data_IF_905937018199
#
_entry.id   IF_905937018199
#
_cell.length_a   1.000
_cell.length_b   1.000
_cell.length_c   1.000
_cell.angle_alpha   90.00
_cell.angle_beta   90.00
_cell.angle_gamma   90.00
#
_symmetry.space_group_name_H-M   'P 1'
#
loop_
_entity.id
_entity.type
_entity.pdbx_description
1 polymer ?
#
# COMPACT_ATOMS: atom_id res chain seq x y z
N UNK A 1 -1.78 27.64 -23.55
CA UNK A 1 -0.76 27.26 -21.99
C UNK A 1 -1.97 27.13 -21.18
N UNK A 2 -1.95 25.38 -21.31
CA UNK A 2 -2.58 24.52 -20.11
C UNK A 2 -1.86 24.40 -18.98
N UNK A 3 -2.44 24.72 -17.65
CA UNK A 3 -1.64 24.63 -16.82
C UNK A 3 -2.37 23.21 -15.89
N UNK A 4 -1.77 21.84 -15.85
CA UNK A 4 -2.52 21.09 -14.98
C UNK A 4 -2.32 20.95 -13.80
N UNK A 5 -4.24 20.98 -13.11
CA UNK A 5 -4.22 21.59 -11.68
C UNK A 5 -4.18 20.43 -11.02
N UNK A 6 -2.81 20.03 -10.28
CA UNK A 6 -2.29 18.90 -9.25
C UNK A 6 -3.73 19.01 -8.33
N UNK A 7 -4.53 17.96 -8.69
CA UNK A 7 -5.42 18.04 -6.98
C UNK A 7 -5.19 17.50 -5.90
N UNK A 8 -4.59 17.85 -5.17
CA UNK A 8 -4.04 16.82 -3.79
C UNK A 8 -5.35 16.15 -3.31
N UNK A 9 -5.31 15.20 -3.42
CA UNK A 9 -6.17 14.16 -2.73
C UNK A 9 -5.98 13.72 -1.36
N UNK A 10 -6.53 14.40 -0.50
CA UNK A 10 -6.30 14.01 1.53
C UNK A 10 -6.97 12.83 1.24
N UNK A 11 -6.89 11.86 1.76
CA UNK A 11 -7.78 10.63 2.42
C UNK A 11 -7.69 10.81 4.07
N UNK A 12 -8.85 11.07 4.53
CA UNK A 12 -9.51 11.32 5.86
C UNK A 12 -10.53 10.21 5.86
N UNK A 13 -9.74 9.19 6.61
CA UNK A 13 -10.73 7.68 7.47
C UNK A 13 -11.41 8.33 8.66
N UNK A 14 -12.28 8.21 8.45
CA UNK A 14 -12.93 8.23 10.42
C UNK A 14 -13.34 7.24 10.53
N UNK A 15 -13.33 6.31 11.38
CA UNK A 15 -13.78 5.18 12.08
C UNK A 15 -14.52 5.59 13.30
N UNK A 16 -15.70 6.16 12.93
CA UNK A 16 -16.66 6.41 14.66
C UNK A 16 -16.70 5.08 15.64
N UNK A 17 -16.56 5.11 16.05
CA UNK A 17 -16.50 3.73 17.18
C UNK A 17 -17.33 4.19 18.74
N UNK A 18 -18.56 3.15 18.71
CA UNK A 18 -19.23 3.62 19.86
C UNK A 18 -18.07 3.41 21.23
N UNK A 19 -18.31 4.03 22.22
CA UNK A 19 -17.57 3.87 23.41
C UNK A 19 -18.04 2.92 24.21
N UNK A 20 -18.66 1.95 23.63
CA UNK A 20 -19.24 0.80 24.94
C UNK A 20 -18.21 -0.24 25.33
N UNK A 21 -16.94 -0.38 24.93
CA UNK A 21 -16.41 -1.51 25.36
C UNK A 21 -14.93 -0.57 25.33
N UNK A 22 -13.95 -1.55 26.20
CA UNK A 22 -12.66 -0.77 26.36
C UNK A 22 -11.76 -1.05 25.14
N UNK A 23 -11.88 -0.12 23.67
CA UNK A 23 -11.40 -0.89 22.84
C UNK A 23 -9.97 -0.17 22.48
N UNK A 24 -9.08 -1.42 22.83
CA UNK A 24 -7.49 -1.13 22.41
C UNK A 24 -7.30 -0.82 21.19
N UNK A 25 -6.74 0.14 20.69
CA UNK A 25 -6.14 0.16 18.87
C UNK A 25 -4.90 0.65 18.81
N UNK A 26 -4.35 -0.32 18.01
CA UNK A 26 -2.50 0.08 18.37
C UNK A 26 -2.75 0.44 16.87
N UNK A 27 -1.81 1.54 16.71
CA UNK A 27 -1.26 2.25 14.99
C UNK A 27 -0.04 2.20 14.92
N UNK A 28 0.28 1.27 13.92
CA UNK A 28 1.81 1.12 13.31
C UNK A 28 1.80 1.43 12.11
N UNK A 29 2.79 1.95 11.65
CA UNK A 29 3.25 1.94 10.10
C UNK A 29 4.64 2.84 9.62
N UNK A 30 4.78 2.96 8.75
CA UNK A 30 6.15 3.31 7.85
C UNK A 30 5.85 4.18 7.04
N UNK A 31 6.77 5.35 7.14
CA UNK A 31 7.08 6.26 5.59
C UNK A 31 8.83 5.61 4.68
N UNK A 32 8.22 4.95 3.41
CA UNK A 32 9.61 4.92 2.93
C UNK A 32 9.75 5.99 1.49
N UNK A 33 11.14 6.34 1.57
CA UNK A 33 11.23 7.11 -0.06
C UNK A 33 12.50 6.15 -0.73
N UNK A 34 12.27 5.97 -1.87
CA UNK A 34 13.48 4.86 -2.93
C UNK A 34 13.34 5.77 -3.72
N UNK A 35 14.33 6.39 -4.17
CA UNK A 35 15.04 7.24 -5.59
C UNK A 35 16.18 6.56 -6.01
N UNK A 36 16.10 6.32 -7.42
CA UNK A 36 17.31 5.88 -7.90
C UNK A 36 17.25 6.44 -9.46
N UNK A 37 18.42 6.21 -9.71
CA UNK A 37 19.32 7.01 -10.32
C UNK A 37 20.23 6.36 -11.53
N UNK A 38 20.03 6.68 -12.79
CA UNK A 38 20.86 5.81 -13.84
C UNK A 38 21.93 5.54 -13.88
N UNK A 39 22.96 4.94 -13.41
CA UNK A 39 24.46 5.05 -13.29
C UNK A 39 25.28 5.20 -14.86
N UNK A 40 24.98 4.77 -15.80
CA UNK A 40 24.89 4.78 -17.38
C UNK A 40 24.06 5.18 -18.42
N UNK A 41 24.93 5.69 -19.56
CA UNK A 41 23.92 5.62 -20.92
C UNK A 41 23.45 4.42 -21.54
N UNK A 42 21.72 4.22 -21.44
CA UNK A 42 21.72 2.94 -22.04
C UNK A 42 19.87 2.64 -22.48
N UNK A 43 19.58 2.02 -23.29
CA UNK A 43 18.37 1.79 -23.10
C UNK A 43 17.51 1.11 -22.11
N UNK A 44 16.03 0.94 -21.78
CA UNK A 44 15.94 0.56 -20.54
C UNK A 44 14.67 -1.04 -21.51
N UNK A 45 15.03 -1.78 -21.07
CA UNK A 45 14.40 -3.00 -20.76
C UNK A 45 12.56 -2.63 -20.60
N UNK A 46 11.83 -2.60 -21.75
CA UNK A 46 10.10 -2.42 -21.94
C UNK A 46 10.20 -1.26 -22.34
N UNK A 47 11.11 -0.28 -22.43
CA UNK A 47 10.55 1.10 -23.43
C UNK A 47 10.38 1.03 -24.96
N UNK A 48 9.79 2.10 -25.85
CA UNK A 48 10.00 1.87 -26.82
C UNK A 48 11.03 1.81 -27.09
N UNK A 49 11.41 1.50 -29.02
CA UNK A 49 12.93 1.53 -29.41
C UNK A 49 13.47 2.59 -29.69
N UNK A 50 14.62 2.96 -28.97
CA UNK A 50 14.84 4.28 -29.60
C UNK A 50 15.06 5.48 -27.84
N UNK A 51 14.31 5.21 -26.60
CA UNK A 51 14.38 5.48 -25.43
C UNK A 51 15.26 5.61 -24.84
N UNK A 52 16.46 6.26 -25.50
CA UNK A 52 18.05 6.20 -24.02
C UNK A 52 17.86 7.15 -22.61
N UNK A 53 18.49 6.35 -22.04
CA UNK A 53 18.09 7.63 -20.69
C UNK A 53 20.12 7.86 -20.91
N UNK A 54 19.99 8.89 -20.37
CA UNK A 54 21.15 9.38 -19.89
C UNK A 54 21.57 9.49 -18.56
N UNK A 55 23.29 8.89 -18.21
CA UNK A 55 23.85 8.90 -16.86
C UNK A 55 23.45 10.10 -15.89
N UNK A 56 22.94 9.76 -14.71
CA UNK A 56 22.25 10.72 -13.54
C UNK A 56 20.95 10.69 -13.69
N UNK A 57 20.02 10.53 -15.16
CA UNK A 57 18.60 10.75 -15.22
C UNK A 57 17.91 9.65 -13.79
N UNK A 58 16.61 10.61 -13.35
CA UNK A 58 16.06 10.03 -12.09
C UNK A 58 15.57 8.81 -12.99
N UNK A 59 15.89 7.17 -12.25
CA UNK A 59 14.84 5.94 -12.61
C UNK A 59 13.77 5.82 -12.08
N UNK A 60 13.64 6.55 -10.55
CA UNK A 60 12.52 6.42 -9.97
C UNK A 60 12.73 7.37 -8.75
N UNK A 61 11.44 7.70 -8.51
CA UNK A 61 11.03 8.28 -7.02
C UNK A 61 10.18 8.05 -6.59
N UNK A 62 9.86 7.59 -5.52
CA UNK A 62 8.71 6.94 -4.96
C UNK A 62 8.71 7.04 -3.60
N UNK A 63 7.36 7.35 -3.02
CA UNK A 63 7.36 7.97 -1.66
C UNK A 63 6.17 6.71 -1.00
N UNK A 64 6.22 5.97 -0.30
CA UNK A 64 5.24 5.05 0.30
C UNK A 64 4.78 5.38 2.11
N UNK A 65 3.82 5.49 2.07
CA UNK A 65 3.18 5.58 3.27
C UNK A 65 2.18 4.61 3.58
N UNK A 66 2.56 3.81 4.63
CA UNK A 66 1.82 2.09 5.05
C UNK A 66 1.67 2.79 6.25
N UNK A 67 0.43 2.65 6.69
CA UNK A 67 -0.07 2.30 8.13
C UNK A 67 -1.13 0.83 8.37
N UNK A 68 -0.95 0.50 9.65
CA UNK A 68 -1.98 -0.68 10.16
C UNK A 68 -2.51 -0.11 11.51
N UNK A 69 -3.78 -0.45 11.43
CA UNK A 69 -4.59 -0.15 12.42
C UNK A 69 -4.96 -1.41 12.75
N UNK A 70 -4.70 -2.33 14.10
CA UNK A 70 -5.26 -3.08 14.97
C UNK A 70 -5.62 -2.55 16.37
N UNK A 71 -7.21 -3.57 16.48
CA UNK A 71 -7.28 -3.32 17.89
C UNK A 71 -8.42 -4.67 18.45
N UNK A 72 -8.00 -4.94 19.53
CA UNK A 72 -9.36 -5.71 20.05
C UNK A 72 -10.82 -4.90 20.42
N UNK A 73 -11.88 -5.24 19.50
CA UNK A 73 -13.01 -4.48 19.92
C UNK A 73 -14.02 -5.41 20.89
N UNK A 74 -13.78 -6.62 21.30
CA UNK A 74 -14.15 -7.56 22.14
C UNK A 74 -13.29 -8.58 22.44
N UNK A 75 -13.63 -9.40 23.37
CA UNK A 75 -13.40 -10.14 24.03
C UNK A 75 -12.85 -11.71 23.03
N UNK A 76 -13.89 -11.77 22.09
CA UNK A 76 -14.20 -12.29 21.04
C UNK A 76 -13.90 -11.61 19.40
N UNK A 77 -13.28 -10.34 19.70
CA UNK A 77 -13.80 -9.91 18.17
C UNK A 77 -12.64 -9.07 18.30
N UNK A 78 -11.47 -8.54 16.99
CA UNK A 78 -10.77 -8.20 16.45
C UNK A 78 -10.49 -7.33 15.71
N UNK A 79 -10.49 -6.06 15.25
CA UNK A 79 -10.36 -5.15 14.00
C UNK A 79 -8.57 -5.25 13.46
N UNK A 80 -8.68 -5.66 11.62
CA UNK A 80 -7.76 -4.88 11.19
C UNK A 80 -7.89 -4.37 10.17
N UNK A 81 -7.13 -3.31 9.86
CA UNK A 81 -6.94 -2.56 8.61
C UNK A 81 -5.34 -2.27 8.06
N UNK A 82 -5.43 -2.32 6.95
CA UNK A 82 -4.43 -1.40 6.86
C UNK A 82 -4.42 -0.58 5.36
N UNK A 83 -3.70 0.72 5.38
CA UNK A 83 -3.91 1.46 4.36
C UNK A 83 -2.41 1.71 3.84
N UNK A 84 -2.11 2.13 2.32
CA UNK A 84 -1.17 2.00 1.83
C UNK A 84 -1.17 3.23 0.84
N UNK A 85 -0.25 4.41 1.09
CA UNK A 85 -0.45 5.52 0.31
C UNK A 85 0.89 5.67 -0.72
N UNK A 86 0.81 5.19 -1.86
CA UNK A 86 1.87 5.09 -2.45
C UNK A 86 2.07 6.35 -4.03
N UNK A 87 2.99 6.80 -4.41
CA UNK A 87 2.95 7.78 -5.32
C UNK A 87 4.08 8.16 -6.07
N UNK A 88 4.56 7.57 -6.82
CA UNK A 88 5.57 7.37 -7.23
C UNK A 88 5.75 8.71 -8.96
N UNK A 89 7.00 9.28 -8.72
CA UNK A 89 6.63 10.59 -9.93
C UNK A 89 7.31 10.23 -11.17
N UNK A 90 8.05 9.23 -11.52
CA UNK A 90 8.75 8.81 -12.72
C UNK A 90 7.85 7.31 -13.18
N UNK A 91 6.72 7.42 -12.79
CA UNK A 91 5.79 5.75 -13.08
C UNK A 91 5.39 6.09 -14.44
N UNK A 92 5.98 4.79 -15.20
CA UNK A 92 5.43 4.75 -16.48
C UNK A 92 4.06 5.19 -17.25
N UNK A 93 3.03 5.02 -16.78
CA UNK A 93 1.90 5.18 -16.92
C UNK A 93 1.59 6.24 -16.07
N UNK A 94 0.16 7.24 -15.85
CA UNK A 94 -0.15 7.93 -15.14
C UNK A 94 -1.53 7.18 -14.07
N UNK A 95 -1.41 5.71 -14.47
CA UNK A 95 -2.12 4.93 -13.46
C UNK A 95 -1.26 4.18 -12.63
N UNK A 96 0.30 4.24 -12.88
CA UNK A 96 1.01 3.87 -12.06
C UNK A 96 1.77 4.46 -11.32
N UNK A 97 1.55 5.80 -11.44
CA UNK A 97 1.99 6.87 -10.54
C UNK A 97 1.23 7.39 -8.87
N UNK A 98 0.12 6.41 -8.84
CA UNK A 98 -0.37 6.38 -7.53
C UNK A 98 -1.39 5.33 -7.48
N UNK A 99 -2.85 5.56 -6.91
CA UNK A 99 -3.65 4.50 -6.38
C UNK A 99 -4.45 3.55 -7.97
N UNK A 100 -4.26 2.26 -7.55
CA UNK A 100 -4.71 1.07 -8.61
C UNK A 100 -5.74 0.61 -7.68
N UNK A 101 -7.12 0.02 -7.74
CA UNK A 101 -7.75 -0.72 -7.15
C UNK A 101 -7.33 -2.03 -7.26
N UNK A 102 -7.22 -3.19 -6.32
CA UNK A 102 -7.02 -4.77 -6.20
C UNK A 102 -5.80 -4.64 -6.84
N UNK A 103 -4.82 -4.28 -6.76
CA UNK A 103 -3.31 -4.02 -6.92
C UNK A 103 -2.22 -3.58 -6.06
N UNK A 104 -1.05 -3.82 -5.64
CA UNK A 104 0.01 -3.74 -4.82
C UNK A 104 -0.43 -2.01 -4.21
N UNK A 105 -0.75 -1.01 -4.97
CA UNK A 105 -1.11 0.04 -5.03
C UNK A 105 -2.48 0.65 -4.63
N UNK A 106 -2.81 -0.32 -4.33
CA UNK A 106 -4.32 -0.19 -3.29
C UNK A 106 -4.28 0.63 -1.87
N UNK A 107 -5.27 1.87 -1.81
CA UNK A 107 -5.36 2.69 -0.58
C UNK A 107 -5.60 1.62 0.51
N UNK A 108 -6.33 0.70 0.24
CA UNK A 108 -6.82 0.27 1.39
C UNK A 108 -6.74 -1.35 1.31
N UNK A 109 -5.53 -2.25 1.44
CA UNK A 109 -5.05 -3.33 1.44
C UNK A 109 -5.88 -4.24 1.74
N UNK A 110 -5.90 -4.08 3.19
CA UNK A 110 -6.99 -4.92 3.96
C UNK A 110 -7.84 -3.77 5.03
N UNK A 111 -8.65 -4.75 5.39
CA UNK A 111 -10.14 -3.91 6.49
C UNK A 111 -10.76 -5.79 6.40
N UNK A 112 -10.65 -6.43 7.78
CA UNK A 112 -11.22 -7.00 8.04
C UNK A 112 -11.44 -7.31 9.51
N UNK A 113 -12.56 -7.86 9.91
CA UNK A 113 -12.99 -8.42 11.63
C UNK A 113 -12.79 -9.31 11.64
N UNK A 114 -11.79 -10.13 13.05
CA UNK A 114 -12.36 -11.46 13.34
C UNK A 114 -12.72 -11.59 14.64
N UNK A 115 -13.79 -12.63 14.39
CA UNK A 115 -14.64 -13.13 15.28
C UNK A 115 -15.12 -14.53 15.81
N UNK A 116 -15.32 -14.93 16.84
CA UNK A 116 -14.91 -16.56 16.85
C UNK A 116 -16.48 -16.32 17.91
N UNK A 117 -17.46 -17.44 17.50
CA UNK A 117 -18.93 -17.47 18.37
C UNK A 117 -18.77 -19.18 17.87
N UNK A 118 -19.24 -19.87 19.32
CA UNK A 118 -19.80 -21.25 19.22
C UNK A 118 -18.68 -22.28 18.63
N UNK A 119 -17.22 -21.74 18.89
CA UNK A 119 -16.27 -22.64 18.53
C UNK A 119 -15.54 -22.51 17.01
N UNK A 120 -16.38 -21.74 16.52
CA UNK A 120 -16.21 -21.12 15.25
C UNK A 120 -15.34 -19.73 14.64
N UNK A 121 -14.53 -19.72 14.01
CA UNK A 121 -13.96 -18.54 13.90
C UNK A 121 -14.42 -18.03 12.20
N UNK A 122 -14.49 -16.57 12.14
CA UNK A 122 -15.11 -16.01 11.19
C UNK A 122 -14.33 -14.82 10.67
N UNK A 123 -13.87 -14.43 9.56
CA UNK A 123 -12.97 -13.51 8.96
C UNK A 123 -13.98 -12.65 8.36
N UNK A 124 -14.59 -11.69 8.43
CA UNK A 124 -15.32 -10.60 7.86
C UNK A 124 -14.61 -9.46 7.25
N UNK A 125 -14.64 -9.30 5.67
CA UNK A 125 -13.86 -8.27 5.33
C UNK A 125 -12.79 -8.50 4.13
N UNK A 126 -12.27 -7.31 3.66
CA UNK A 126 -11.32 -7.60 2.58
C UNK A 126 -10.26 -8.05 2.90
N UNK A 127 -9.82 -8.94 2.51
CA UNK A 127 -8.67 -9.50 2.96
C UNK A 127 -7.19 -9.58 1.65
N UNK A 128 -5.92 -9.50 1.75
CA UNK A 128 -4.94 -10.09 1.09
C UNK A 128 -5.05 -11.56 0.80
N UNK A 129 -5.76 -12.36 -0.26
CA UNK A 129 -5.61 -13.62 -0.40
C UNK A 129 -4.24 -13.68 -0.99
N UNK A 130 -2.64 -14.15 -0.06
CA UNK A 130 -1.94 -14.63 -1.00
C UNK A 130 -1.83 -16.21 -1.04
N UNK A 131 -1.54 -17.17 -2.33
CA UNK A 131 -1.51 -18.28 -2.66
C UNK A 131 -0.31 -18.61 -3.41
N UNK A 132 0.71 -19.73 -2.96
CA UNK A 132 1.33 -20.11 -3.18
C UNK A 132 2.50 -20.63 -2.00
N UNK A 133 2.96 -21.20 -2.23
CA UNK A 133 3.94 -22.51 -1.45
C UNK A 133 4.95 -21.25 -0.76
N UNK A 134 5.36 -20.61 0.41
CA UNK A 134 6.34 -19.95 1.13
C UNK A 134 7.67 -20.50 0.38
N UNK A 135 8.34 -20.21 -0.75
CA UNK A 135 9.26 -20.23 -0.74
C UNK A 135 10.09 -19.07 -0.31
N UNK A 136 10.68 -19.18 1.42
CA UNK A 136 10.83 -18.61 1.89
C UNK A 136 12.28 -19.35 1.96
N UNK A 137 13.45 -19.07 1.09
CA UNK A 137 14.46 -19.17 0.47
C UNK A 137 15.53 -18.29 2.11
N UNK A 138 15.51 -19.17 2.90
CA UNK A 138 16.30 -19.16 4.09
C UNK A 138 17.62 -19.85 3.25
N UNK A 139 18.37 -18.43 3.22
CA UNK A 139 19.79 -18.72 2.72
C UNK A 139 20.54 -19.01 4.06
N UNK A 140 21.05 -20.50 4.85
CA UNK A 140 21.88 -20.20 5.45
C UNK A 140 23.26 -19.92 5.28
#
# INVERSE_FOLDING_TARGET
MHIPTKTLLAAAVAIVISPSAQAEFELTGYLKNETSLYRKDGPITGEPEGSIHSAGDLLKSEFTAKGFINGDISDNASLHAEINLIYDTEGVNNDLKGHNDYTQHDYLRELYVDTSLGGWDFRIGKQQVVWGTADGIKLL
#
